data_IF_325498244532
#
_entry.id   IF_325498244532
#
_cell.length_a   1.000
_cell.length_b   1.000
_cell.length_c   1.000
_cell.angle_alpha   90.00
_cell.angle_beta   90.00
_cell.angle_gamma   90.00
#
_symmetry.space_group_name_H-M   'P 1'
#
loop_
_entity.id
_entity.type
_entity.pdbx_description
1 polymer ?
#
# COMPACT_ATOMS: atom_id res chain seq x y z
N UNK A 1 29.65 6.83 27.69
CA UNK A 1 28.50 6.98 27.61
C UNK A 1 27.86 6.44 26.30
N UNK A 2 28.49 5.98 25.43
CA UNK A 2 27.78 4.75 24.48
C UNK A 2 27.41 3.55 24.98
N UNK A 3 28.61 3.07 26.20
CA UNK A 3 27.82 1.49 26.30
C UNK A 3 26.89 1.36 27.26
N UNK A 4 26.41 2.58 27.83
CA UNK A 4 25.48 2.46 28.75
C UNK A 4 23.84 2.86 27.92
N UNK A 5 24.35 3.33 26.63
CA UNK A 5 22.91 3.34 25.88
C UNK A 5 22.69 2.08 25.06
N UNK A 6 23.51 1.37 25.25
CA UNK A 6 23.52 -0.36 24.71
C UNK A 6 23.07 -0.80 25.97
N UNK A 7 23.37 -0.98 26.96
CA UNK A 7 22.81 -2.02 27.90
C UNK A 7 21.50 -1.67 28.16
N UNK A 8 21.16 -0.46 28.17
CA UNK A 8 19.71 0.12 28.69
C UNK A 8 18.68 -0.18 27.61
N UNK A 9 19.11 -0.28 26.32
CA UNK A 9 17.85 -0.85 25.11
C UNK A 9 18.11 -2.85 25.46
N UNK A 10 19.43 -3.57 25.77
CA UNK A 10 19.17 -4.54 25.95
C UNK A 10 17.90 -4.93 26.96
N UNK A 11 18.17 -4.07 27.85
CA UNK A 11 17.32 -4.52 29.25
C UNK A 11 15.86 -3.92 29.30
N UNK A 12 15.43 -2.83 28.57
CA UNK A 12 14.01 -2.65 27.73
C UNK A 12 13.72 -3.67 26.40
N UNK A 13 14.87 -4.24 26.18
CA UNK A 13 14.48 -5.32 25.12
C UNK A 13 13.79 -6.66 25.84
N UNK A 14 14.54 -6.95 27.01
CA UNK A 14 14.09 -8.25 27.81
C UNK A 14 12.91 -7.65 28.57
N UNK A 15 12.43 -6.66 29.00
CA UNK A 15 11.30 -6.30 29.87
C UNK A 15 10.59 -6.30 28.33
N UNK A 16 10.72 -5.59 27.28
CA UNK A 16 9.67 -6.00 25.89
C UNK A 16 9.17 -7.65 26.18
N UNK A 17 9.87 -8.40 26.13
CA UNK A 17 10.10 -9.98 25.54
C UNK A 17 9.24 -10.76 27.13
N UNK A 18 9.40 -10.15 28.03
CA UNK A 18 9.45 -10.87 29.33
C UNK A 18 7.87 -9.99 29.78
N UNK A 19 7.28 -9.18 28.93
CA UNK A 19 6.10 -8.42 29.06
C UNK A 19 4.81 -9.29 27.95
N UNK A 20 5.66 -9.40 27.00
CA UNK A 20 5.10 -10.23 25.60
C UNK A 20 4.52 -11.88 26.15
N UNK A 21 5.31 -12.38 27.11
CA UNK A 21 5.04 -13.46 27.39
C UNK A 21 3.92 -13.77 28.30
N UNK A 22 3.35 -12.77 29.05
CA UNK A 22 2.08 -12.72 30.21
C UNK A 22 0.93 -11.83 29.61
N UNK A 23 0.71 -11.79 28.73
CA UNK A 23 -0.36 -10.80 27.76
C UNK A 23 -1.55 -12.18 27.47
N UNK A 24 -2.51 -12.04 28.05
CA UNK A 24 -3.78 -12.88 27.62
C UNK A 24 -4.17 -12.93 26.47
N UNK A 25 -4.35 -14.08 25.94
CA UNK A 25 -4.35 -14.87 25.10
C UNK A 25 -5.50 -13.49 23.82
N UNK A 26 -5.33 -12.68 23.07
CA UNK A 26 -5.83 -11.77 22.13
C UNK A 26 -6.27 -12.30 21.01
N UNK A 27 -7.52 -12.55 20.69
CA UNK A 27 -8.32 -13.03 20.28
C UNK A 27 -8.37 -13.17 18.76
N UNK A 28 -7.76 -12.31 17.94
CA UNK A 28 -7.26 -11.50 16.74
C UNK A 28 -6.55 -12.21 15.72
N UNK A 29 -6.77 -12.90 15.05
CA UNK A 29 -5.99 -13.53 14.05
C UNK A 29 -4.58 -12.72 13.56
N UNK A 30 -4.94 -11.33 13.23
CA UNK A 30 -4.20 -10.71 12.56
C UNK A 30 -2.98 -10.68 13.70
N UNK A 31 -3.07 -10.57 14.78
CA UNK A 31 -2.23 -10.91 15.99
C UNK A 31 -1.40 -11.54 16.23
N UNK A 32 -1.53 -12.72 15.19
CA UNK A 32 0.08 -13.85 14.77
C UNK A 32 0.79 -13.18 13.74
N UNK A 33 0.61 -12.37 13.03
CA UNK A 33 1.31 -10.94 12.30
C UNK A 33 2.55 -10.38 13.13
N UNK A 34 3.95 -10.94 13.84
CA UNK A 34 4.65 -10.40 14.87
C UNK A 34 4.83 -8.77 14.58
N UNK A 35 4.94 -8.15 13.39
CA UNK A 35 4.90 -6.77 13.07
C UNK A 35 3.17 -6.04 12.97
N UNK A 36 2.44 -6.96 12.99
CA UNK A 36 1.21 -5.93 13.24
C UNK A 36 0.94 -5.89 14.91
N UNK A 37 1.30 -7.00 15.82
CA UNK A 37 0.97 -6.96 17.39
C UNK A 37 1.49 -5.03 17.12
N UNK A 38 3.25 -5.36 17.30
CA UNK A 38 4.41 -4.02 17.28
C UNK A 38 3.43 -2.90 16.84
N UNK A 39 2.75 -2.73 15.73
CA UNK A 39 2.63 -1.76 15.23
C UNK A 39 1.02 -0.62 15.58
N UNK A 40 0.32 -2.07 16.00
CA UNK A 40 -0.89 -1.76 17.13
C UNK A 40 -0.14 -1.27 18.31
N UNK A 41 0.23 -1.60 19.10
CA UNK A 41 1.38 -1.22 20.21
C UNK A 41 1.89 0.33 20.05
N UNK A 42 2.43 0.51 19.17
CA UNK A 42 3.19 1.68 18.69
C UNK A 42 2.05 2.64 18.12
N UNK A 43 0.58 2.55 17.37
CA UNK A 43 -0.07 3.38 17.28
C UNK A 43 -0.76 3.38 18.55
N UNK A 44 -1.14 2.71 19.38
CA UNK A 44 -1.70 2.68 20.81
C UNK A 44 -1.27 4.25 21.64
N UNK A 45 0.44 3.81 21.47
CA UNK A 45 1.28 4.85 22.62
C UNK A 45 1.29 6.43 22.10
N UNK A 46 0.41 6.07 20.43
CA UNK A 46 0.91 7.75 20.11
C UNK A 46 -0.54 8.37 20.30
N UNK A 47 -1.98 7.64 20.66
CA UNK A 47 -2.83 8.15 21.19
C UNK A 47 -2.84 9.02 22.03
N UNK A 48 -3.21 10.56 21.96
CA UNK A 48 -3.50 11.54 22.99
C UNK A 48 -4.06 11.08 24.51
N UNK A 49 -3.96 11.63 25.63
CA UNK A 49 -4.58 11.29 26.78
C UNK A 49 -5.70 11.31 26.77
N UNK A 50 -6.41 12.55 26.19
CA UNK A 50 -7.49 12.91 25.87
C UNK A 50 -8.60 11.73 25.53
N UNK A 51 -8.12 10.85 24.31
CA UNK A 51 -8.56 9.23 23.64
C UNK A 51 -8.53 8.12 25.36
N UNK A 52 -7.64 8.58 25.70
CA UNK A 52 -7.69 7.51 26.96
C UNK A 52 -8.15 7.57 28.24
N UNK A 53 -8.98 9.23 28.54
CA UNK A 53 -9.63 9.12 29.42
C UNK A 53 -10.38 8.50 30.34
N UNK A 54 -10.97 7.86 28.98
CA UNK A 54 -12.22 6.74 29.76
C UNK A 54 -12.04 5.66 29.85
N UNK A 55 -10.78 4.62 29.87
CA UNK A 55 -10.05 3.77 30.39
C UNK A 55 -10.46 3.34 31.99
N UNK A 56 -10.56 2.10 32.41
CA UNK A 56 -10.39 1.79 33.81
C UNK A 56 -8.68 2.17 33.81
N UNK A 57 -8.65 2.34 35.09
CA UNK A 57 -7.41 1.82 35.45
C UNK A 57 -5.79 2.66 35.40
N UNK A 58 -6.33 4.40 35.75
CA UNK A 58 -5.60 5.57 36.04
C UNK A 58 -3.90 4.88 36.29
N UNK A 59 -3.19 5.38 36.04
CA UNK A 59 -1.37 5.68 36.56
C UNK A 59 -0.76 4.73 36.69
N UNK A 60 -1.12 3.07 35.68
CA UNK A 60 -0.09 1.83 35.99
C UNK A 60 -0.04 1.52 34.22
N UNK A 61 1.05 1.42 33.69
CA UNK A 61 1.40 1.22 32.51
C UNK A 61 1.16 -0.65 32.31
N UNK A 62 0.92 -1.55 32.83
CA UNK A 62 0.03 -2.92 32.48
C UNK A 62 -1.23 -3.07 32.55
N UNK A 63 -1.82 -2.10 33.64
CA UNK A 63 -3.74 -2.38 33.95
C UNK A 63 -4.03 -1.55 32.14
N UNK A 64 -3.59 -1.08 32.12
CA UNK A 64 -4.15 -0.10 30.87
C UNK A 64 -3.72 -0.60 29.41
N UNK A 65 -2.51 -1.61 29.58
CA UNK A 65 -2.69 -2.34 28.44
C UNK A 65 -3.54 -3.34 28.12
N UNK A 66 -3.76 -4.30 29.51
CA UNK A 66 -5.01 -5.17 29.21
C UNK A 66 -6.37 -4.90 29.24
N UNK A 67 -6.72 -3.63 29.30
CA UNK A 67 -7.91 -2.99 29.47
C UNK A 67 -8.16 -2.74 28.04
N UNK A 68 -7.31 -1.97 26.98
CA UNK A 68 -6.96 -1.45 26.20
C UNK A 68 -7.34 -3.02 24.68
N UNK A 69 -6.63 -3.88 25.73
CA UNK A 69 -6.98 -5.83 24.61
C UNK A 69 -7.82 -6.32 24.55
N UNK A 70 -8.92 -6.13 25.95
CA UNK A 70 -9.92 -6.38 26.15
C UNK A 70 -11.25 -5.31 25.22
N UNK A 71 -10.95 -4.48 25.25
CA UNK A 71 -11.83 -3.07 24.41
C UNK A 71 -11.32 -3.66 23.27
N UNK A 72 -10.27 -3.99 22.48
CA UNK A 72 -9.94 -3.86 21.32
C UNK A 72 -10.99 -5.20 20.61
N UNK A 73 -10.99 -6.70 21.59
CA UNK A 73 -11.94 -7.90 20.80
C UNK A 73 -13.04 -7.58 21.18
N UNK A 74 -13.56 -6.56 22.30
CA UNK A 74 -15.04 -6.66 22.30
C UNK A 74 -15.53 -5.52 20.82
N UNK A 75 -14.68 -4.25 20.73
CA UNK A 75 -14.86 -3.78 19.28
C UNK A 75 -15.09 -4.82 17.93
N UNK A 76 -13.98 -5.74 17.83
CA UNK A 76 -13.83 -6.30 16.83
C UNK A 76 -15.12 -7.38 17.07
N UNK A 77 -15.38 -7.70 18.23
CA UNK A 77 -17.13 -8.86 18.61
C UNK A 77 -18.14 -7.84 18.13
N UNK A 78 -17.94 -6.73 18.22
CA UNK A 78 -19.28 -5.96 18.23
C UNK A 78 -19.74 -5.48 16.55
N UNK A 79 -18.33 -5.10 16.14
CA UNK A 79 -18.37 -4.91 14.51
C UNK A 79 -18.58 -6.10 13.32
N UNK A 80 -18.21 -7.79 13.85
CA UNK A 80 -18.12 -8.47 13.56
C UNK A 80 -20.13 -9.51 13.62
N UNK A 81 -20.66 -8.32 14.43
CA UNK A 81 -22.19 -8.94 14.62
C UNK A 81 -23.03 -8.42 13.93
N UNK A 82 -24.08 -9.65 13.41
CA UNK A 82 -24.69 -9.42 11.96
C UNK A 82 -25.45 -8.26 11.66
N UNK A 83 -25.81 -7.54 12.68
CA UNK A 83 -26.32 -6.14 12.60
C UNK A 83 -25.45 -4.92 12.22
N UNK A 84 -25.75 -4.04 11.18
CA UNK A 84 -24.94 -2.56 10.99
C UNK A 84 -24.62 -1.99 12.30
N UNK A 85 -23.49 -2.33 12.95
CA UNK A 85 -23.28 -1.36 14.06
C UNK A 85 -22.50 0.10 13.61
N UNK A 86 -22.80 1.20 14.39
CA UNK A 86 -22.27 2.74 14.09
C UNK A 86 -21.45 2.74 15.03
N UNK A 87 -20.52 3.85 15.09
CA UNK A 87 -19.53 4.37 16.29
C UNK A 87 -20.46 4.31 17.59
N UNK A 88 -21.67 5.14 17.18
CA UNK A 88 -22.44 5.22 18.59
C UNK A 88 -23.18 3.69 19.51
N UNK A 89 -23.07 3.22 18.27
CA UNK A 89 -23.88 1.69 18.88
C UNK A 89 -22.80 0.73 19.78
N UNK A 90 -22.12 0.92 19.29
CA UNK A 90 -20.42 0.39 20.12
C UNK A 90 -20.14 1.15 21.06
N UNK A 91 -20.07 2.34 20.87
CA UNK A 91 -19.56 3.06 22.51
C UNK A 91 -20.93 3.02 23.41
N UNK A 92 -22.26 3.10 22.76
CA UNK A 92 -23.04 2.69 24.25
C UNK A 92 -22.85 1.01 24.81
N UNK A 93 -22.96 0.40 23.57
CA UNK A 93 -22.61 -1.13 24.17
C UNK A 93 -20.92 -1.44 25.26
N UNK A 94 -20.32 -0.34 24.73
CA UNK A 94 -19.25 -0.22 25.76
C UNK A 94 -19.23 0.34 27.03
N UNK A 95 -20.14 1.22 27.28
CA UNK A 95 -20.19 1.98 28.63
C UNK A 95 -21.67 0.54 29.08
N UNK A 96 -22.64 0.41 28.50
CA UNK A 96 -23.71 -0.35 29.06
C UNK A 96 -22.89 -1.95 29.70
N UNK A 97 -21.63 -2.20 29.30
CA UNK A 97 -20.53 -3.32 29.67
C UNK A 97 -19.55 -2.99 30.43
N UNK A 98 -19.60 -1.32 31.21
CA UNK A 98 -18.65 -1.43 32.35
C UNK A 98 -17.41 -1.49 31.63
N UNK A 99 -17.36 -1.64 30.15
CA UNK A 99 -15.44 -1.10 29.39
C UNK A 99 -14.72 -0.10 29.77
N UNK A 100 -15.63 0.86 30.27
CA UNK A 100 -15.10 2.83 29.96
C UNK A 100 -16.00 2.95 30.79
N UNK A 101 -15.09 4.37 31.82
CA UNK A 101 -15.91 4.64 32.37
C UNK A 101 -16.31 6.32 32.22
N UNK A 102 -17.54 6.51 32.00
CA UNK A 102 -17.90 8.10 31.37
C UNK A 102 -17.96 9.03 32.29
N UNK A 103 -18.00 8.76 33.94
CA UNK A 103 -18.58 9.91 34.80
C UNK A 103 -19.65 10.84 34.56
N UNK A 104 -20.62 10.58 33.40
CA UNK A 104 -21.41 11.37 33.12
C UNK A 104 -20.83 12.76 32.46
N UNK A 105 -19.74 12.55 31.65
CA UNK A 105 -19.05 13.31 31.25
C UNK A 105 -19.35 13.55 29.79
N UNK A 106 -20.03 14.33 28.99
CA UNK A 106 -20.04 14.60 27.31
C UNK A 106 -18.07 14.37 26.93
N UNK A 107 -17.50 14.93 27.37
CA UNK A 107 -16.39 14.78 26.88
C UNK A 107 -15.05 13.22 26.97
N UNK A 108 -16.20 12.50 28.23
CA UNK A 108 -15.41 11.04 28.30
C UNK A 108 -16.13 10.08 27.27
N UNK A 109 -17.34 10.72 26.60
CA UNK A 109 -18.09 9.97 25.58
C UNK A 109 -17.63 10.29 24.59
N UNK A 110 -17.08 11.36 23.85
CA UNK A 110 -16.39 11.47 23.25
C UNK A 110 -15.04 10.98 23.03
N UNK A 111 -13.98 11.04 24.26
CA UNK A 111 -13.07 10.38 24.33
C UNK A 111 -13.61 8.35 23.63
N UNK A 112 -14.55 7.96 24.39
CA UNK A 112 -14.86 6.69 24.12
C UNK A 112 -14.92 6.90 22.57
N UNK A 113 -15.64 7.30 21.59
CA UNK A 113 -16.29 7.48 20.14
C UNK A 113 -14.95 7.32 19.20
N UNK A 114 -14.03 8.59 20.08
CA UNK A 114 -12.57 8.31 19.14
C UNK A 114 -11.68 7.39 19.26
N UNK A 115 -11.52 6.28 20.40
CA UNK A 115 -10.89 5.50 20.55
C UNK A 115 -11.91 4.04 19.78
N UNK A 116 -12.59 4.24 19.29
CA UNK A 116 -13.50 3.11 18.78
C UNK A 116 -12.91 3.60 17.18
N UNK A 117 -13.13 4.79 16.98
CA UNK A 117 -12.63 5.37 15.79
C UNK A 117 -11.16 4.88 15.61
N UNK A 118 -10.37 5.04 16.20
CA UNK A 118 -8.95 4.35 16.74
C UNK A 118 -8.58 3.28 15.97
N UNK A 119 -9.75 2.65 16.89
CA UNK A 119 -9.40 0.72 16.77
C UNK A 119 -9.68 0.55 15.43
N UNK A 120 -10.94 0.88 14.99
CA UNK A 120 -11.47 0.62 13.89
C UNK A 120 -10.35 0.81 12.59
N UNK A 121 -9.90 1.93 12.77
CA UNK A 121 -8.69 2.33 11.70
C UNK A 121 -7.45 1.16 11.06
N UNK A 122 -7.08 0.80 12.48
CA UNK A 122 -6.35 0.27 12.91
C UNK A 122 -6.37 -1.54 12.50
N UNK A 123 -7.77 -1.86 12.92
CA UNK A 123 -8.01 -3.37 12.66
C UNK A 123 -8.38 -3.62 11.17
N UNK A 124 -8.76 -2.50 10.87
CA UNK A 124 -9.31 -2.54 9.10
C UNK A 124 -8.00 -2.27 8.05
N UNK A 125 -7.33 -1.74 8.72
CA UNK A 125 -5.80 -0.64 8.06
C UNK A 125 -6.41 0.12 6.68
N UNK A 126 -7.40 0.33 6.65
CA UNK A 126 -7.84 1.49 5.79
C UNK A 126 -7.67 3.04 5.99
N UNK A 127 -7.15 3.18 7.28
CA UNK A 127 -6.81 4.66 7.93
C UNK A 127 -5.94 4.64 9.22
N UNK A 128 -5.16 5.62 9.55
CA UNK A 128 -4.99 6.20 10.88
C UNK A 128 -5.60 7.15 11.07
N UNK A 129 -6.23 7.03 12.59
CA UNK A 129 -6.91 8.50 12.92
C UNK A 129 -5.47 9.42 13.26
N UNK A 130 -6.79 10.50 13.57
CA UNK A 130 -5.73 11.57 13.87
C UNK A 130 -6.35 12.43 14.80
N UNK A 131 -5.66 12.72 15.62
CA UNK A 131 -6.12 13.42 16.94
C UNK A 131 -5.10 15.05 17.01
N UNK A 132 -5.49 15.61 16.21
CA UNK A 132 -5.38 17.20 16.43
C UNK A 132 -6.18 18.07 17.19
N UNK A 133 -5.31 18.93 18.34
CA UNK A 133 -5.78 19.73 19.16
C UNK A 133 -6.51 21.06 18.25
N UNK A 134 -5.96 21.42 17.49
CA UNK A 134 -6.24 22.59 16.70
C UNK A 134 -8.14 22.49 15.97
N UNK A 135 -8.46 21.30 16.34
CA UNK A 135 -9.65 21.71 15.49
C UNK A 135 -10.91 20.58 16.36
N UNK A 136 -11.19 20.97 17.49
CA UNK A 136 -12.15 20.02 18.44
C UNK A 136 -13.43 19.54 17.59
N UNK A 137 -13.55 18.12 17.50
CA UNK A 137 -14.68 17.78 16.74
C UNK A 137 -15.13 17.33 15.86
N UNK A 138 -15.75 15.98 15.55
CA UNK A 138 -15.59 14.96 14.21
C UNK A 138 -14.35 14.10 14.28
N UNK A 139 -14.73 13.43 13.33
CA UNK A 139 -13.36 12.26 13.36
C UNK A 139 -12.38 12.92 11.86
N UNK A 140 -11.17 12.41 12.14
CA UNK A 140 -9.84 12.98 10.90
C UNK A 140 -9.28 11.93 10.81
N UNK A 141 -8.65 11.47 9.52
CA UNK A 141 -8.00 10.46 8.83
C UNK A 141 -6.47 11.35 8.87
N UNK A 142 -5.64 10.71 9.13
CA UNK A 142 -4.28 11.10 9.17
C UNK A 142 -3.92 11.50 7.44
N UNK A 143 -3.31 12.48 7.08
CA UNK A 143 -2.94 12.68 6.18
C UNK A 143 -1.35 11.74 5.23
N UNK A 144 -1.07 10.77 4.81
CA UNK A 144 -0.52 10.10 4.77
C UNK A 144 0.01 10.08 3.23
N UNK A 145 -0.53 11.29 2.38
CA UNK A 145 -0.20 11.28 1.21
C UNK A 145 0.22 12.84 0.97
N UNK A 146 0.58 13.73 1.88
CA UNK A 146 1.31 15.07 1.78
C UNK A 146 0.94 16.05 1.25
N UNK A 147 -0.60 16.04 1.48
CA UNK A 147 -1.58 17.06 1.28
C UNK A 147 -2.06 16.58 -0.18
N UNK A 148 -1.62 15.15 -0.55
CA UNK A 148 -2.14 15.33 -2.01
C UNK A 148 -3.72 14.27 -1.49
N UNK A 149 -4.53 14.73 -2.10
CA UNK A 149 -6.18 14.26 -2.14
C UNK A 149 -6.16 13.28 -3.63
N UNK A 150 -6.12 12.20 -3.08
CA UNK A 150 -6.35 10.80 -4.28
C UNK A 150 -7.59 10.47 -4.77
N UNK A 151 -7.98 9.44 -5.12
CA UNK A 151 -9.41 9.27 -5.97
C UNK A 151 -9.50 8.52 -4.75
N UNK A 152 -9.21 8.52 -3.40
CA UNK A 152 -9.71 7.20 -2.44
C UNK A 152 -10.13 8.32 -0.83
N UNK A 153 -9.47 9.23 -0.99
CA UNK A 153 -9.30 9.77 -0.03
C UNK A 153 -9.89 11.54 -0.27
N UNK A 154 -10.91 11.76 -0.39
CA UNK A 154 -11.85 12.64 -1.13
C UNK A 154 -11.94 13.78 0.27
N UNK A 155 -11.99 13.52 1.57
CA UNK A 155 -11.86 14.20 2.51
C UNK A 155 -11.23 13.45 3.59
N UNK A 156 -10.21 14.21 4.51
CA UNK A 156 -9.82 13.94 5.42
C UNK A 156 -10.88 14.14 6.74
N UNK A 157 -11.66 14.90 6.71
CA UNK A 157 -12.55 15.03 7.74
C UNK A 157 -14.13 14.56 7.96
N UNK A 158 -14.58 14.11 9.22
CA UNK A 158 -16.11 14.07 8.97
C UNK A 158 -16.56 14.48 10.33
N UNK A 159 -17.68 15.02 10.43
CA UNK A 159 -18.40 15.87 11.48
C UNK A 159 -19.12 14.67 12.47
N UNK A 160 -19.18 15.06 13.69
CA UNK A 160 -19.36 14.15 15.00
C UNK A 160 -20.73 13.75 14.59
N UNK A 161 -22.03 13.76 14.04
CA UNK A 161 -23.13 13.28 13.40
C UNK A 161 -22.96 11.91 12.47
N UNK A 162 -21.73 12.22 11.74
CA UNK A 162 -21.31 10.88 11.21
C UNK A 162 -21.58 9.60 11.82
N UNK A 163 -20.97 9.52 13.47
CA UNK A 163 -20.88 8.69 13.84
C UNK A 163 -21.88 7.39 14.16
N UNK A 164 -23.68 7.74 14.00
CA UNK A 164 -24.10 7.54 13.76
C UNK A 164 -24.61 6.42 12.25
N UNK A 165 -23.75 6.65 11.29
CA UNK A 165 -23.89 5.64 10.21
C UNK A 165 -23.62 4.98 10.43
N UNK A 166 -24.00 3.46 9.63
CA UNK A 166 -23.54 2.37 9.71
C UNK A 166 -21.78 2.30 8.96
N UNK A 167 -20.69 1.32 9.53
CA UNK A 167 -19.80 1.69 9.15
C UNK A 167 -19.47 1.54 7.28
N UNK A 168 -19.93 1.30 6.65
CA UNK A 168 -19.96 1.17 5.05
C UNK A 168 -20.25 2.48 4.84
N UNK A 169 -21.26 3.07 5.58
CA UNK A 169 -21.76 4.88 5.45
C UNK A 169 -20.83 5.83 5.64
N UNK A 170 -20.58 5.18 6.93
CA UNK A 170 -19.54 6.26 7.48
C UNK A 170 -18.00 6.30 7.34
N UNK A 171 -17.68 4.91 6.63
CA UNK A 171 -16.08 5.36 5.74
C UNK A 171 -16.37 5.57 4.72
N UNK A 172 -17.36 5.33 4.05
CA UNK A 172 -17.56 5.97 2.87
C UNK A 172 -17.49 7.56 2.55
N UNK A 173 -17.94 7.99 3.61
CA UNK A 173 -17.94 9.64 4.14
C UNK A 173 -16.56 10.19 4.19
N UNK A 174 -15.42 9.74 4.11
CA UNK A 174 -13.93 10.00 3.66
C UNK A 174 -14.26 9.70 2.12
N UNK A 175 -14.34 9.36 1.55
CA UNK A 175 -14.20 8.89 0.04
C UNK A 175 -14.31 7.26 0.06
N UNK A 176 -13.95 6.95 -1.45
CA UNK A 176 -13.66 5.55 -2.16
C UNK A 176 -12.47 4.52 -1.57
N UNK A 177 -12.65 4.29 -0.07
CA UNK A 177 -11.00 3.73 0.76
C UNK A 177 -11.78 2.14 -0.17
N UNK A 178 -12.73 1.96 -0.20
CA UNK A 178 -13.12 0.14 -0.90
C UNK A 178 -13.93 0.31 -2.19
N UNK A 179 -12.65 0.34 -3.34
CA UNK A 179 -14.05 0.73 -4.44
C UNK A 179 -14.51 -0.73 -4.80
N UNK A 180 -15.80 -0.38 -5.84
CA UNK A 180 -16.48 -1.37 -6.57
C UNK A 180 -15.86 -1.82 -7.84
N UNK A 181 -15.96 -2.77 -8.21
CA UNK A 181 -14.89 -3.06 -9.30
C UNK A 181 -15.45 -2.63 -10.83
N UNK A 182 -14.08 -2.03 -11.50
CA UNK A 182 -14.25 -1.25 -12.37
C UNK A 182 -14.85 0.00 -12.24
N UNK A 183 -14.78 0.57 -11.04
CA UNK A 183 -15.20 1.79 -10.81
C UNK A 183 -14.11 3.03 -11.37
N UNK A 184 -14.41 4.02 -12.26
CA UNK A 184 -13.62 4.81 -12.63
C UNK A 184 -14.06 6.09 -11.34
N UNK A 185 -13.22 6.55 -10.71
CA UNK A 185 -13.20 7.57 -9.59
C UNK A 185 -12.83 8.98 -10.18
N UNK A 186 -12.13 9.18 -11.61
CA UNK A 186 -11.93 10.54 -12.19
C UNK A 186 -12.91 11.33 -12.75
N UNK A 187 -13.16 12.82 -11.90
CA UNK A 187 -14.03 13.40 -12.98
C UNK A 187 -12.82 14.62 -14.32
N UNK A 188 -11.97 14.17 -14.02
CA UNK A 188 -11.50 14.75 -15.69
C UNK A 188 -11.68 13.78 -16.88
N UNK A 189 -12.52 14.37 -17.67
CA UNK A 189 -12.43 13.66 -19.00
C UNK A 189 -11.01 12.89 -19.75
N UNK A 190 -9.88 13.88 -19.36
CA UNK A 190 -8.57 12.85 -19.75
C UNK A 190 -8.46 11.51 -19.10
N UNK A 191 -8.68 11.49 -18.25
CA UNK A 191 -8.70 10.66 -16.86
C UNK A 191 -9.72 9.37 -17.32
N UNK A 192 -10.70 9.83 -17.72
CA UNK A 192 -11.82 9.32 -18.09
C UNK A 192 -11.52 8.63 -19.48
N UNK A 193 -10.81 9.00 -20.54
CA UNK A 193 -10.88 8.44 -21.61
C UNK A 193 -9.46 7.25 -21.44
N UNK A 194 -8.65 7.57 -20.79
CA UNK A 194 -7.67 6.72 -19.98
C UNK A 194 -8.11 5.48 -19.74
N UNK A 195 -9.09 5.74 -19.10
CA UNK A 195 -9.28 4.71 -17.92
C UNK A 195 -10.11 3.63 -18.96
N UNK A 196 -10.82 4.01 -19.91
CA UNK A 196 -11.74 3.00 -20.92
C UNK A 196 -10.86 2.71 -21.90
N UNK A 197 -9.53 3.80 -22.42
CA UNK A 197 -9.09 3.36 -23.46
C UNK A 197 -7.78 2.18 -22.15
N UNK A 198 -7.61 1.79 -21.33
CA UNK A 198 -6.47 1.02 -21.10
C UNK A 198 -6.62 0.10 -20.71
N UNK A 199 -7.78 -1.08 -22.06
CA UNK A 199 -7.90 -2.55 -21.17
C UNK A 199 -6.97 -3.29 -20.98
N UNK A 200 -5.41 -3.19 -21.53
CA UNK A 200 -3.90 -4.30 -21.05
C UNK A 200 -3.17 -3.64 -20.82
N UNK A 201 -2.55 -4.16 -19.71
CA UNK A 201 -1.14 -3.95 -19.73
C UNK A 201 -0.06 -4.88 -19.63
N UNK A 202 1.19 -4.15 -20.33
CA UNK A 202 2.21 -5.20 -20.20
C UNK A 202 2.85 -4.58 -18.10
N UNK A 203 3.54 -5.68 -18.03
CA UNK A 203 4.30 -5.51 -16.45
C UNK A 203 5.68 -4.86 -16.63
N UNK A 204 6.27 -4.78 -18.00
CA UNK A 204 7.42 -3.93 -18.31
C UNK A 204 7.20 -2.78 -18.39
N UNK A 205 5.80 -2.66 -18.79
CA UNK A 205 5.80 -0.56 -18.98
C UNK A 205 5.32 -0.33 -17.54
N UNK A 206 5.28 -0.86 -16.31
CA UNK A 206 4.65 -0.23 -15.42
C UNK A 206 5.62 -0.82 -14.48
N UNK A 207 6.64 -1.61 -14.36
CA UNK A 207 7.87 -2.39 -13.82
C UNK A 207 8.31 -1.02 -12.85
N UNK A 208 8.68 -1.16 -11.87
CA UNK A 208 9.57 -0.37 -10.59
C UNK A 208 10.65 0.30 -11.53
N UNK A 209 11.37 -0.40 -12.01
CA UNK A 209 12.53 0.00 -12.63
C UNK A 209 12.29 1.05 -14.07
N UNK A 210 11.33 1.08 -14.59
CA UNK A 210 10.76 1.59 -15.41
C UNK A 210 10.59 3.25 -14.83
N UNK A 211 9.53 2.85 -13.94
CA UNK A 211 8.90 4.23 -13.26
C UNK A 211 9.58 4.58 -12.79
N UNK A 212 10.70 4.38 -11.76
CA UNK A 212 11.70 5.25 -11.09
C UNK A 212 12.68 5.43 -11.72
N UNK A 213 13.60 4.89 -12.66
CA UNK A 213 14.75 5.30 -13.68
C UNK A 213 14.36 6.23 -14.87
N UNK A 214 13.12 5.51 -15.63
CA UNK A 214 12.80 6.07 -16.81
C UNK A 214 11.41 7.35 -16.47
N UNK A 215 10.62 7.40 -15.96
CA UNK A 215 9.86 7.85 -15.88
C UNK A 215 9.97 8.86 -14.36
N UNK A 216 10.91 8.88 -13.40
CA UNK A 216 11.17 9.83 -12.29
C UNK A 216 10.09 9.56 -11.09
N UNK A 217 9.65 8.30 -11.22
CA UNK A 217 8.32 7.87 -10.06
C UNK A 217 9.04 7.42 -9.08
N UNK A 218 9.08 8.25 -7.86
CA UNK A 218 9.17 8.20 -6.46
C UNK A 218 8.35 7.48 -5.85
N UNK A 219 8.41 6.23 -4.90
CA UNK A 219 8.19 5.18 -4.19
C UNK A 219 8.35 5.80 -2.37
N UNK A 220 6.74 6.10 -2.12
CA UNK A 220 6.49 6.77 -0.83
C UNK A 220 5.49 5.41 -0.27
N UNK A 221 6.35 4.18 0.85
CA UNK A 221 5.44 3.40 1.37
C UNK A 221 4.31 4.64 2.86
N UNK A 222 3.37 3.84 2.59
CA UNK A 222 2.23 4.13 3.33
C UNK A 222 2.07 2.77 4.46
N UNK A 223 0.79 2.98 5.32
CA UNK A 223 0.54 2.31 6.32
C UNK A 223 -1.12 1.82 5.89
N UNK A 224 -1.72 3.04 5.60
CA UNK A 224 -2.87 2.53 4.85
C UNK A 224 -2.72 1.89 3.66
N UNK A 225 -3.95 0.58 3.81
CA UNK A 225 -4.42 0.39 2.44
C UNK A 225 -4.84 0.57 1.34
N UNK A 226 -5.99 1.75 1.66
CA UNK A 226 -6.36 2.35 0.64
C UNK A 226 -5.59 3.59 -0.14
N UNK A 227 -4.49 3.61 0.37
CA UNK A 227 -3.69 4.33 -0.57
C UNK A 227 -2.53 3.79 -0.94
N UNK A 228 -2.98 2.55 -1.77
CA UNK A 228 -2.19 1.88 -2.13
C UNK A 228 -2.30 1.80 -3.43
N UNK A 229 -1.28 2.36 -4.48
CA UNK A 229 -1.17 2.54 -5.79
C UNK A 229 -2.01 4.06 -6.55
N UNK A 230 -1.98 4.93 -5.07
CA UNK A 230 -2.53 6.28 -5.62
C UNK A 230 -0.84 6.95 -6.31
N UNK A 231 -1.34 7.97 -7.36
CA UNK A 231 -0.22 8.07 -8.05
C UNK A 231 -0.37 10.00 -7.76
N UNK A 232 0.35 10.58 -7.04
CA UNK A 232 0.36 12.27 -7.30
C UNK A 232 1.05 12.41 -8.86
N UNK A 233 0.34 13.22 -9.76
CA UNK A 233 1.44 13.01 -11.11
C UNK A 233 2.06 14.75 -10.96
N UNK A 234 1.62 15.24 -10.05
CA UNK A 234 2.60 16.37 -10.07
C UNK A 234 4.18 16.36 -8.92
N UNK A 235 3.70 15.74 -8.43
CA UNK A 235 4.89 15.61 -7.32
C UNK A 235 5.76 14.45 -8.17
N UNK A 236 4.65 13.19 -8.91
CA UNK A 236 5.65 12.16 -9.34
C UNK A 236 5.82 11.10 -8.37
N UNK A 237 4.47 11.31 -7.18
CA UNK A 237 4.71 9.99 -6.65
C UNK A 237 3.71 8.96 -6.08
N UNK A 238 4.59 7.97 -6.10
CA UNK A 238 3.62 6.60 -6.01
C UNK A 238 3.43 6.03 -4.85
N UNK A 239 2.35 6.27 -3.90
CA UNK A 239 2.25 5.48 -2.74
C UNK A 239 1.75 4.18 -2.81
N UNK A 240 2.43 3.27 -2.17
CA UNK A 240 2.73 1.90 -1.94
C UNK A 240 2.54 1.74 -0.29
N UNK A 241 1.36 0.48 0.00
CA UNK A 241 1.10 0.05 1.26
C UNK A 241 2.27 -0.76 1.39
N UNK A 242 2.86 -0.98 3.01
CA UNK A 242 3.63 -1.35 2.87
C UNK A 242 3.63 -3.18 3.68
N UNK A 243 2.39 -3.46 4.19
CA UNK A 243 2.00 -4.70 5.17
C UNK A 243 1.36 -5.94 4.22
N UNK A 244 1.84 -6.23 3.04
CA UNK A 244 1.32 -7.21 2.41
C UNK A 244 0.71 -8.23 2.66
N UNK A 245 1.42 -8.78 4.19
CA UNK A 245 0.72 -10.26 5.30
C UNK A 245 -0.15 -9.88 5.64
N UNK A 246 -0.79 -8.61 5.95
CA UNK A 246 -2.73 -8.38 6.26
C UNK A 246 -3.37 -8.59 5.31
N UNK A 247 -3.00 -8.53 3.84
CA UNK A 247 -4.15 -9.57 3.12
C UNK A 247 -4.25 -10.58 2.93
N UNK A 248 -2.70 -11.09 3.04
CA UNK A 248 -2.55 -12.75 3.31
C UNK A 248 -3.43 -13.25 4.80
N UNK A 249 -3.02 -12.38 5.83
CA UNK A 249 -3.84 -12.95 6.85
C UNK A 249 -5.81 -13.17 6.70
N UNK A 250 -5.67 -11.42 6.09
CA UNK A 250 -7.54 -11.41 5.78
C UNK A 250 -7.97 -12.46 4.81
N UNK A 251 -7.27 -13.15 3.60
CA UNK A 251 -7.49 -13.92 2.66
C UNK A 251 -7.33 -15.60 3.17
N UNK A 252 -6.66 -15.58 4.28
CA UNK A 252 -7.07 -17.14 5.01
C UNK A 252 -7.54 -17.26 6.25
N UNK A 253 -7.88 -16.51 6.53
CA UNK A 253 -9.05 -16.24 7.41
C UNK A 253 -10.02 -16.68 6.85
N UNK A 254 -10.55 -16.61 5.66
CA UNK A 254 -11.37 -17.13 4.80
C UNK A 254 -11.44 -18.98 4.85
N UNK A 255 -10.14 -19.04 4.40
CA UNK A 255 -10.32 -20.55 4.17
C UNK A 255 -10.11 -21.04 5.38
N UNK A 256 -10.52 -21.15 6.29
CA UNK A 256 -10.34 -21.83 7.27
C UNK A 256 -11.80 -21.83 8.44
N UNK A 257 -12.28 -20.69 8.18
CA UNK A 257 -13.91 -20.71 8.38
C UNK A 257 -14.55 -21.44 7.76
N UNK A 258 -14.74 -22.97 7.37
CA UNK A 258 -15.68 -23.58 6.60
C UNK A 258 -16.77 -23.23 6.13
N UNK A 259 -17.31 -23.19 4.47
CA UNK A 259 -18.25 -22.94 3.86
C UNK A 259 -19.66 -22.61 4.67
N UNK A 260 -20.05 -22.60 5.78
CA UNK A 260 -21.29 -23.05 6.90
C UNK A 260 -21.79 -22.02 7.83
N UNK A 261 -21.45 -21.22 8.14
CA UNK A 261 -21.77 -19.66 8.71
C UNK A 261 -21.72 -18.50 8.68
N UNK A 262 -22.88 -17.64 8.44
CA UNK A 262 -23.04 -16.30 7.44
C UNK A 262 -22.17 -15.23 8.32
N UNK A 263 -21.65 -15.49 9.51
CA UNK A 263 -20.73 -14.58 9.99
C UNK A 263 -19.94 -13.52 9.02
N UNK A 264 -19.54 -12.55 9.49
CA UNK A 264 -18.47 -11.26 8.82
C UNK A 264 -17.15 -12.09 9.12
N UNK A 265 -16.16 -11.97 7.47
CA UNK A 265 -15.20 -12.71 7.80
C UNK A 265 -14.14 -12.15 8.63
N UNK A 266 -14.04 -10.70 8.36
CA UNK A 266 -12.81 -9.81 9.15
C UNK A 266 -13.56 -8.81 9.14
N UNK A 267 -12.79 -7.64 10.33
CA UNK A 267 -13.38 -6.33 10.35
C UNK A 267 -13.47 -5.01 9.50
N UNK A 268 -12.47 -5.88 8.40
CA UNK A 268 -12.12 -5.33 7.11
C UNK A 268 -13.56 -5.45 6.05
N UNK A 269 -13.84 -6.57 6.60
CA UNK A 269 -15.23 -7.30 5.24
C UNK A 269 -16.18 -6.55 6.61
N UNK A 270 -16.40 -6.36 7.12
CA UNK A 270 -17.57 -5.93 8.17
C UNK A 270 -17.71 -4.32 7.30
N UNK A 271 -16.92 -3.76 6.92
CA UNK A 271 -16.95 -2.58 6.41
C UNK A 271 -17.35 -2.06 4.95
N UNK A 272 -17.82 -3.41 4.46
CA UNK A 272 -17.82 -3.73 3.18
C UNK A 272 -19.58 -3.99 2.86
N UNK A 273 -20.29 -3.53 2.12
CA UNK A 273 -22.07 -3.60 2.42
C UNK A 273 -22.13 -5.62 1.69
N UNK A 274 -23.09 -6.05 2.10
CA UNK A 274 -23.96 -7.36 2.26
C UNK A 274 -23.53 -7.64 0.41
N UNK A 275 -24.28 -6.52 -0.44
CA UNK A 275 -25.02 -6.58 -1.46
C UNK A 275 -24.19 -5.83 -2.25
N UNK A 276 -24.17 -5.36 -3.57
CA UNK A 276 -23.70 -4.68 -4.25
C UNK A 276 -24.88 -3.37 -4.45
N UNK A 277 -24.35 -2.00 -3.80
CA UNK A 277 -25.95 -1.01 -3.48
C UNK A 277 -25.91 -0.28 -5.19
N UNK A 278 -26.13 0.88 -4.82
CA UNK A 278 -26.49 2.05 -5.82
C UNK A 278 -24.89 2.74 -5.54
N UNK A 279 -24.38 2.94 -4.53
CA UNK A 279 -23.59 3.56 -4.27
C UNK A 279 -22.06 2.84 -4.61
N UNK A 280 -20.74 3.52 -4.81
CA UNK A 280 -19.23 3.19 -5.56
C UNK A 280 -18.64 2.27 -4.58
N UNK A 281 -19.01 1.14 -3.95
CA UNK A 281 -18.75 0.65 -2.55
C UNK A 281 -18.63 -0.56 -2.84
N UNK A 282 -17.48 -1.25 -2.33
CA UNK A 282 -17.20 -2.69 -2.65
C UNK A 282 -18.13 -4.01 -1.33
N UNK A 283 -18.50 -4.89 -1.77
CA UNK A 283 -18.96 -5.66 -1.62
C UNK A 283 -18.15 -6.83 -0.55
N UNK A 284 -18.00 -7.62 0.20
CA UNK A 284 -17.01 -8.76 0.86
C UNK A 284 -16.63 -9.54 -0.19
N UNK A 285 -17.07 -9.83 -1.31
CA UNK A 285 -16.41 -10.39 -2.40
C UNK A 285 -15.59 -9.63 -2.89
N UNK A 286 -16.03 -8.28 -2.87
CA UNK A 286 -14.87 -7.46 -3.65
C UNK A 286 -13.93 -6.90 -3.06
N UNK A 287 -13.67 -7.39 -1.16
CA UNK A 287 -12.73 -7.11 -0.82
C UNK A 287 -11.52 -7.95 -0.91
N UNK A 288 -12.41 -9.41 -0.78
CA UNK A 288 -11.24 -10.35 -1.17
C UNK A 288 -10.63 -9.97 -2.36
N UNK A 289 -11.35 -9.57 -3.63
CA UNK A 289 -10.50 -9.06 -5.04
C UNK A 289 -9.64 -7.87 -4.58
N UNK A 290 -9.60 -7.21 -4.01
CA UNK A 290 -8.77 -5.75 -3.95
C UNK A 290 -7.23 -6.44 -3.12
N UNK A 291 -7.78 -7.32 -2.19
CA UNK A 291 -6.16 -7.85 -1.62
C UNK A 291 -5.74 -8.39 -2.24
N UNK A 292 -6.53 -9.76 -3.04
CA UNK A 292 -5.73 -9.86 -3.86
C UNK A 292 -4.65 -9.30 -4.90
N UNK A 293 -5.42 -8.17 -5.45
CA UNK A 293 -5.11 -7.27 -6.23
C UNK A 293 -3.95 -6.22 -6.04
N UNK A 294 -3.54 -5.79 -4.57
CA UNK A 294 -2.68 -5.49 -3.70
C UNK A 294 -1.74 -6.40 -3.76
N UNK A 295 -1.89 -7.52 -3.53
CA UNK A 295 -0.22 -8.51 -3.52
C UNK A 295 0.03 -8.62 -5.08
N UNK A 296 -1.37 -8.66 -6.07
CA UNK A 296 -0.70 -9.34 -7.52
C UNK A 296 0.22 -7.77 -8.32
N UNK A 297 -0.49 -6.75 -7.69
CA UNK A 297 0.44 -5.39 -7.76
C UNK A 297 1.74 -5.41 -7.67
N UNK A 298 2.42 -5.78 -6.63
CA UNK A 298 4.12 -6.07 -6.09
C UNK A 298 4.26 -7.12 -7.02
N UNK A 299 3.96 -7.68 -7.82
CA UNK A 299 4.43 -8.46 -8.52
C UNK A 299 4.72 -7.99 -9.89
N UNK A 300 3.59 -7.48 -10.18
CA UNK A 300 3.85 -6.58 -11.51
C UNK A 300 4.76 -5.62 -11.56
N UNK A 301 4.99 -4.58 -10.62
CA UNK A 301 5.63 -3.15 -10.43
C UNK A 301 6.92 -4.00 -10.02
N UNK A 302 7.25 -4.81 -9.25
CA UNK A 302 9.02 -5.34 -8.40
C UNK A 302 9.04 -6.86 -8.82
N UNK A 303 7.34 -7.52 -8.76
CA UNK A 303 8.47 -9.24 -8.59
C UNK A 303 9.04 -9.18 -9.85
N UNK A 304 8.25 -9.36 -10.97
CA UNK A 304 8.57 -10.36 -12.43
C UNK A 304 9.73 -9.76 -12.76
N UNK A 305 10.63 -8.66 -12.92
CA UNK A 305 11.55 -8.55 -13.36
C UNK A 305 12.69 -8.11 -12.46
N UNK A 306 14.09 -8.79 -13.12
CA UNK A 306 15.07 -8.97 -11.96
C UNK A 306 15.94 -7.20 -12.08
N UNK A 307 15.70 -6.46 -12.76
CA UNK A 307 15.77 -4.52 -12.64
C UNK A 307 15.10 -4.19 -11.85
N UNK A 308 13.77 -4.46 -11.46
CA UNK A 308 13.05 -4.01 -10.57
C UNK A 308 13.22 -4.61 -9.23
N UNK A 309 13.32 -6.12 -8.61
CA UNK A 309 13.77 -6.38 -7.91
C UNK A 309 15.26 -5.63 -7.14
N UNK A 310 16.00 -4.87 -8.17
CA UNK A 310 17.21 -4.46 -7.96
C UNK A 310 16.87 -3.14 -7.20
N UNK A 311 15.82 -2.74 -7.98
CA UNK A 311 15.52 -1.45 -7.48
C UNK A 311 14.60 -1.19 -6.01
N UNK A 312 13.92 -2.38 -5.98
CA UNK A 312 13.48 -2.78 -4.43
C UNK A 312 14.51 -2.49 -3.52
N UNK A 313 15.53 -3.76 -3.14
CA UNK A 313 16.23 -3.41 -2.42
C UNK A 313 17.29 -2.39 -1.63
N UNK A 314 17.14 -1.68 -2.79
CA UNK A 314 17.26 -0.33 -2.46
C UNK A 314 16.72 0.82 -1.98
N UNK A 315 15.32 0.11 -2.11
CA UNK A 315 14.63 1.10 -1.41
C UNK A 315 14.22 0.98 0.11
N UNK A 316 14.44 0.40 0.81
CA UNK A 316 14.49 -0.07 2.38
C UNK A 316 13.23 0.73 3.02
N UNK A 317 11.86 -0.27 2.53
CA UNK A 317 10.94 0.37 2.76
C UNK A 317 10.40 0.66 4.77
N UNK A 318 11.59 -0.02 5.46
CA UNK A 318 11.18 -0.36 6.55
C UNK A 318 12.62 0.01 7.46
N UNK A 319 13.05 0.99 6.85
CA UNK A 319 14.36 1.60 7.36
C UNK A 319 14.47 2.20 8.72
N UNK A 320 13.20 2.94 9.39
CA UNK A 320 13.01 3.92 10.39
C UNK A 320 12.23 2.79 11.39
N UNK A 321 11.83 1.93 10.51
CA UNK A 321 11.38 0.60 11.44
C UNK A 321 11.82 -0.44 12.61
N UNK A 322 11.79 -1.29 13.76
CA UNK A 322 12.97 -2.00 13.79
C UNK A 322 12.26 -3.13 13.99
N UNK A 323 13.17 -4.20 13.60
CA UNK A 323 12.64 -5.95 13.00
C UNK A 323 11.46 -6.14 12.93
N UNK A 324 11.63 -6.53 14.88
CA UNK A 324 9.21 -6.72 14.74
C UNK A 324 8.79 -5.81 14.20
N UNK A 325 8.88 -5.05 13.56
CA UNK A 325 7.61 -4.12 12.94
C UNK A 325 7.54 -4.12 11.85
N UNK A 326 8.25 -5.06 11.19
CA UNK A 326 8.89 -5.17 9.20
C UNK A 326 8.01 -6.42 9.12
N UNK A 327 7.52 -6.12 8.09
CA UNK A 327 6.83 -7.09 7.42
C UNK A 327 7.70 -8.12 5.80
N UNK A 328 8.05 -9.04 6.60
CA UNK A 328 9.08 -9.87 5.71
C UNK A 328 8.24 -10.38 4.48
N UNK A 329 7.09 -10.49 4.68
CA UNK A 329 6.22 -10.96 2.98
C UNK A 329 6.24 -9.83 2.20
N UNK A 330 6.22 -8.62 2.65
CA UNK A 330 7.09 -7.45 0.96
C UNK A 330 8.29 -7.53 0.44
N UNK A 331 9.45 -7.98 1.06
CA UNK A 331 10.82 -8.44 0.58
C UNK A 331 10.19 -9.87 -0.03
N UNK A 332 9.61 -10.89 0.38
CA UNK A 332 9.45 -12.02 -0.33
C UNK A 332 8.77 -11.50 -2.04
N UNK A 333 7.81 -10.98 -1.51
CA UNK A 333 6.74 -10.45 -2.90
C UNK A 333 7.98 -9.56 -3.56
N UNK A 334 8.71 -8.52 -3.37
CA UNK A 334 9.07 -7.39 -4.34
C UNK A 334 10.90 -7.79 -4.73
N UNK A 335 11.41 -8.84 -3.91
CA UNK A 335 12.70 -9.43 -3.60
C UNK A 335 12.74 -10.84 -4.19
N UNK A 336 11.98 -11.24 -4.54
CA UNK A 336 12.37 -12.94 -5.05
C UNK A 336 11.88 -13.19 -6.05
N UNK A 337 12.62 -14.09 -7.54
CA UNK A 337 11.96 -14.33 -8.40
C UNK A 337 10.79 -15.49 -7.98
N UNK A 338 10.38 -16.55 -7.43
CA UNK A 338 9.00 -17.01 -7.02
C UNK A 338 8.84 -16.60 -5.34
N UNK A 339 7.93 -15.92 -4.82
CA UNK A 339 7.59 -16.10 -3.37
C UNK A 339 7.34 -17.63 -2.98
N UNK A 340 7.14 -17.35 -1.83
CA UNK A 340 6.77 -19.00 -1.08
C UNK A 340 5.17 -17.85 -0.41
N UNK A 341 4.27 -17.18 -1.25
CA UNK A 341 3.30 -16.77 -0.76
C UNK A 341 2.18 -18.16 -1.02
N UNK A 342 1.12 -17.85 0.55
CA UNK A 342 0.46 -18.69 0.83
C UNK A 342 -0.76 -19.05 -0.45
N UNK A 343 -1.00 -17.68 -0.98
CA UNK A 343 -1.78 -17.37 -2.13
C UNK A 343 -1.50 -17.38 -3.31
N UNK A 344 -2.04 -17.81 -4.49
CA UNK A 344 -1.50 -18.76 -5.22
C UNK A 344 -1.95 -17.07 -5.98
N UNK A 345 -0.66 -16.22 -6.52
CA UNK A 345 -0.67 -15.22 -7.79
C UNK A 345 -0.16 -15.74 -9.00
N UNK A 346 -0.73 -15.39 -9.69
CA UNK A 346 -0.64 -15.54 -11.42
C UNK A 346 0.01 -14.71 -12.08
N UNK A 347 1.36 -14.70 -12.55
CA UNK A 347 2.00 -14.00 -13.14
C UNK A 347 1.82 -14.33 -14.60
N UNK A 348 1.26 -13.15 -15.25
CA UNK A 348 1.19 -13.18 -16.67
C UNK A 348 2.14 -11.84 -17.36
N UNK A 349 2.23 -12.21 -18.99
CA UNK A 349 3.02 -11.56 -19.41
C UNK A 349 2.09 -10.13 -20.02
N UNK A 350 0.88 -9.99 -19.95
CA UNK A 350 0.08 -9.03 -20.27
C UNK A 350 -1.37 -9.44 -18.67
N UNK A 351 -1.62 -8.40 -18.87
CA UNK A 351 -2.79 -8.18 -17.86
C UNK A 351 -4.20 -7.23 -18.10
N UNK A 352 -5.25 -8.02 -18.48
CA UNK A 352 -6.72 -7.58 -18.30
C UNK A 352 -6.96 -6.77 -17.33
N UNK A 353 -7.26 -5.09 -16.86
CA UNK A 353 -7.09 -4.32 -15.84
C UNK A 353 -9.03 -4.81 -15.37
N UNK A 354 -9.70 -5.06 -16.59
CA UNK A 354 -11.40 -5.30 -16.25
C UNK A 354 -11.40 -6.83 -15.31
N UNK A 355 -10.14 -7.41 -15.83
CA UNK A 355 -10.44 -9.05 -15.11
C UNK A 355 -9.61 -9.77 -14.35
N UNK A 356 -8.74 -8.75 -14.48
CA UNK A 356 -7.10 -9.27 -13.24
C UNK A 356 -7.27 -7.95 -12.41
N UNK A 357 -7.44 -6.88 -12.46
CA UNK A 357 -7.38 -5.22 -11.53
C UNK A 357 -8.73 -4.61 -11.41
N UNK A 358 -10.13 -5.26 -11.33
CA UNK A 358 -11.07 -4.55 -11.44
C UNK A 358 -10.65 -3.68 -10.50
N UNK A 359 -10.46 -3.68 -9.13
CA UNK A 359 -10.40 -2.98 -8.12
C UNK A 359 -9.63 -1.47 -8.44
N UNK A 360 -8.28 -1.99 -9.04
CA UNK A 360 -7.04 -1.08 -8.91
C UNK A 360 -7.16 -0.55 -10.23
N UNK A 361 -8.04 -0.67 -11.08
CA UNK A 361 -7.94 -0.49 -12.82
C UNK A 361 -7.81 0.98 -12.90
N UNK A 362 -8.65 2.04 -12.22
CA UNK A 362 -8.18 3.47 -12.19
C UNK A 362 -6.92 3.67 -12.18
N UNK A 363 -6.81 3.46 -10.61
CA UNK A 363 -4.88 3.50 -10.16
C UNK A 363 -4.12 3.12 -11.41
N UNK A 364 -3.82 1.55 -11.83
CA UNK A 364 -3.32 1.24 -12.72
C UNK A 364 -3.18 2.04 -13.93
N UNK A 365 -4.46 2.43 -14.55
CA UNK A 365 -4.52 2.78 -15.70
C UNK A 365 -3.98 4.52 -15.95
N UNK A 366 -4.42 5.44 -14.26
CA UNK A 366 -3.19 6.13 -14.30
C UNK A 366 -1.98 6.35 -14.42
N UNK A 367 -1.46 5.22 -13.98
CA UNK A 367 0.22 5.09 -13.64
C UNK A 367 0.43 4.62 -14.85
N UNK A 368 -0.15 4.05 -15.54
CA UNK A 368 0.70 3.19 -16.94
C UNK A 368 0.53 4.78 -18.05
N UNK A 369 -0.90 5.60 -18.28
CA UNK A 369 -1.05 6.74 -19.06
C UNK A 369 0.34 7.50 -18.59
N UNK A 370 0.69 7.49 -17.14
CA UNK A 370 1.72 8.83 -16.63
C UNK A 370 2.86 7.96 -17.44
N UNK A 371 3.13 7.02 -16.96
CA UNK A 371 4.41 6.00 -17.57
C UNK A 371 4.68 6.42 -19.10
N UNK A 372 3.43 5.78 -19.94
CA UNK A 372 3.44 6.54 -21.29
C UNK A 372 3.72 7.60 -21.86
N UNK A 373 3.49 8.94 -21.03
CA UNK A 373 3.66 10.00 -21.30
C UNK A 373 4.97 10.70 -21.03
N UNK A 374 5.67 10.16 -20.16
CA UNK A 374 7.32 10.63 -20.00
C UNK A 374 8.37 9.71 -20.10
N UNK A 375 7.56 8.33 -20.91
CA UNK A 375 8.82 7.91 -21.20
C UNK A 375 9.23 8.54 -22.64
N UNK A 376 10.69 8.68 -22.67
CA UNK A 376 11.59 9.52 -23.82
C UNK A 376 11.05 8.74 -25.08
N UNK A 377 10.65 9.34 -26.04
CA UNK A 377 9.73 9.33 -27.42
C UNK A 377 10.46 8.13 -28.73
N UNK A 378 12.08 8.43 -28.29
CA UNK A 378 13.25 7.80 -28.89
C UNK A 378 13.36 6.56 -28.74
N UNK A 379 13.20 6.11 -27.56
CA UNK A 379 13.31 5.12 -27.08
C UNK A 379 12.33 4.00 -26.74
N UNK A 380 11.07 4.88 -26.75
CA UNK A 380 10.09 3.70 -26.55
C UNK A 380 9.14 3.17 -28.05
N UNK A 381 9.74 3.47 -28.96
CA UNK A 381 9.67 2.90 -30.23
C UNK A 381 10.67 1.70 -30.69
N UNK A 382 12.19 1.65 -29.43
CA UNK A 382 12.95 1.01 -30.07
C UNK A 382 13.24 -0.19 -29.01
N UNK A 383 12.33 0.19 -27.88
CA UNK A 383 11.80 -0.45 -26.55
C UNK A 383 10.62 -1.15 -26.30
N UNK A 384 9.87 -0.61 -26.89
CA UNK A 384 8.50 -1.85 -27.38
C UNK A 384 8.59 -2.70 -28.62
N UNK A 385 9.58 -2.74 -29.48
CA UNK A 385 10.38 -3.07 -30.17
C UNK A 385 11.60 -4.45 -30.05
N UNK A 386 11.70 -4.28 -28.64
CA UNK A 386 12.51 -5.76 -27.58
C UNK A 386 11.76 -6.53 -27.36
N UNK A 387 10.40 -7.22 -27.78
CA UNK A 387 10.07 -8.09 -28.18
C UNK A 387 10.57 -8.98 -29.19
N UNK A 388 10.55 -8.05 -30.31
CA UNK A 388 10.88 -8.60 -31.61
C UNK A 388 11.91 -8.89 -32.09
N UNK A 389 13.17 -9.80 -31.35
CA UNK A 389 15.17 -9.83 -31.14
C UNK A 389 15.44 -9.40 -33.00
N UNK A 390 14.55 -9.77 -33.70
CA UNK A 390 15.54 -9.29 -34.74
C UNK A 390 15.78 -8.32 -34.91
N UNK A 391 14.65 -7.30 -34.59
CA UNK A 391 15.24 -5.91 -35.67
C UNK A 391 16.09 -5.24 -34.60
N UNK A 392 15.69 -5.28 -33.33
CA UNK A 392 16.79 -4.65 -32.28
C UNK A 392 18.55 -4.96 -32.66
N UNK A 393 19.02 -6.62 -33.21
CA UNK A 393 19.81 -6.97 -33.38
C UNK A 393 20.02 -6.29 -34.86
N UNK A 394 19.65 -6.16 -35.71
CA UNK A 394 19.31 -5.05 -37.19
C UNK A 394 20.40 -3.78 -37.60
N UNK A 395 19.48 -3.00 -35.83
CA UNK A 395 19.84 -2.15 -35.62
C UNK A 395 21.10 -1.44 -35.33
N UNK A 396 21.48 -2.33 -34.32
CA UNK A 396 22.91 -2.47 -33.53
C UNK A 396 23.83 -3.08 -34.63
N UNK A 397 23.63 -3.90 -35.55
CA UNK A 397 24.56 -4.31 -36.35
C UNK A 397 24.84 -3.23 -37.35
N UNK A 398 23.85 -2.79 -38.23
CA UNK A 398 23.87 -1.50 -38.77
C UNK A 398 24.95 -0.78 -38.32
N UNK A 399 24.32 -0.49 -36.92
CA UNK A 399 25.60 0.84 -36.56
C UNK A 399 27.15 0.32 -36.51
N UNK A 400 27.41 -0.88 -36.28
CA UNK A 400 28.58 -1.56 -35.77
C UNK A 400 28.93 -1.90 -37.19
N UNK A 401 28.46 -2.10 -38.03
CA UNK A 401 28.89 -1.99 -39.83
C UNK A 401 29.47 -1.04 -40.38
N UNK A 402 28.32 0.15 -39.88
CA UNK A 402 28.43 1.36 -40.17
C UNK A 402 29.85 2.01 -39.89
N UNK A 403 30.11 2.06 -38.58
CA UNK A 403 31.18 2.34 -38.18
C UNK A 403 32.72 2.03 -38.23
N UNK A 404 32.37 0.69 -38.77
CA UNK A 404 33.52 -0.15 -39.38
C UNK A 404 34.02 0.05 -40.85
N UNK A 405 32.92 0.26 -41.28
CA UNK A 405 32.72 1.12 -42.63
C UNK A 405 33.62 2.38 -43.00
N UNK A 406 33.52 3.11 -42.13
CA UNK A 406 34.02 4.24 -41.88
C UNK A 406 35.10 4.34 -41.62
N UNK A 407 35.42 3.49 -40.26
CA UNK A 407 36.92 3.45 -40.31
C UNK A 407 37.77 2.75 -41.42
N UNK A 408 37.06 1.89 -41.89
CA UNK A 408 38.49 1.41 -42.84
C UNK A 408 38.47 2.18 -44.20
N UNK A 409 37.30 3.32 -44.60
CA UNK A 409 37.21 4.06 -46.03
C UNK A 409 38.80 4.87 -44.83
N UNK A 410 38.95 5.68 -43.73
CA UNK A 410 39.74 6.62 -43.18
C UNK A 410 40.90 5.82 -43.55
N UNK A 411 41.44 4.31 -42.97
CA UNK A 411 42.19 4.00 -43.32
C UNK A 411 43.03 3.64 -44.60
N UNK A 412 42.10 3.31 -45.61
CA UNK A 412 42.38 3.39 -47.23
C UNK A 412 43.01 4.72 -47.60
N UNK A 413 42.06 5.87 -47.10
CA UNK A 413 42.46 7.20 -47.37
C UNK A 413 44.00 7.88 -46.62
N UNK A 414 44.12 7.41 -45.24
CA UNK A 414 45.70 7.47 -45.63
C UNK A 414 46.79 6.80 -46.06
N UNK A 415 46.62 5.82 -45.91
CA UNK A 415 47.50 4.65 -47.04
C UNK A 415 47.44 5.56 -48.19
N UNK A 416 46.94 5.78 -49.04
CA UNK A 416 46.49 6.55 -50.89
C UNK A 416 47.57 8.00 -50.06
N UNK A 417 47.35 8.47 -49.64
CA UNK A 417 48.01 9.43 -49.25
C UNK A 417 49.59 9.39 -48.67
N UNK A 418 49.94 8.40 -48.01
CA UNK A 418 51.30 7.83 -47.41
C UNK A 418 52.13 7.10 -49.21
N UNK A 419 50.98 6.57 -50.27
CA UNK A 419 51.66 6.18 -51.22
C UNK A 419 52.05 7.28 -52.24
N UNK A 420 51.00 8.41 -52.37
CA UNK A 420 51.22 9.65 -53.08
C UNK A 420 52.60 10.57 -52.73
N UNK A 421 52.67 10.38 -51.34
CA UNK A 421 53.68 11.85 -50.31
C UNK A 421 55.10 10.36 -51.33
N UNK A 422 55.04 9.39 -51.21
CA UNK A 422 56.58 8.16 -51.46
C UNK A 422 56.75 8.37 -52.94
N UNK A 423 55.55 8.67 -53.92
CA UNK A 423 55.43 8.30 -55.32
C UNK A 423 55.99 9.63 -55.47
N UNK A 424 55.43 10.81 -55.05
CA UNK A 424 56.15 12.49 -55.43
C UNK A 424 57.72 12.42 -55.15
N UNK A 425 58.02 11.97 -53.57
CA UNK A 425 59.37 11.88 -52.84
C UNK A 425 60.31 11.20 -53.78
N UNK A 426 59.94 9.79 -54.63
CA UNK A 426 60.77 9.39 -55.39
C UNK A 426 60.82 9.72 -56.69
N UNK A 427 60.04 10.76 -57.28
CA UNK A 427 60.40 11.49 -58.84
C UNK A 427 61.34 12.77 -58.71
N UNK A 428 61.30 13.16 -57.24
CA UNK A 428 62.49 14.38 -57.44
C UNK A 428 63.42 13.84 -56.66
N UNK A 429 64.00 12.50 -56.33
CA UNK A 429 65.39 12.32 -56.09
C UNK A 429 65.95 11.18 -57.46
#
# INVERSE_FOLDING_TARGET
>A
MLILSLVNREVLYRQIAVSIKQEQVIEDPAFKLPWYQWWVSEQMRKLPAHVLMSLPGGDSDGASAAALYKLWSEIRTAVLAPEPRSINSITDMLIDRDLVSTKDSYEAVLSVKDLVFAVIGMQTMLYQACFDSSCPGGYRIQDEMSGYHGTTRMSLYQSSESSARSFPDFILGFGVMLPAPNYCAYENDDDRLLFDQTKTINPGDISAHVLNKLCGVKFQWVDSLSCHLELDKHSGTLYLYRYPSFCVSSLQELNSRGTGEGGRKSVLHACAFEKNGPLPWASEEDVDGLLQEILLSYRVIFGQSKRSRAVFRKLRPFASIPTCGQDQSLAELCSRKRPSCSVQLVEREEYDLTVHFPHLRSRIAQLSGYASRKKPRSLRRLWQDRRDSPAWLAYWSAILFGLIGLFLVFVQTVFQILQYIDQTRSRDS
#
